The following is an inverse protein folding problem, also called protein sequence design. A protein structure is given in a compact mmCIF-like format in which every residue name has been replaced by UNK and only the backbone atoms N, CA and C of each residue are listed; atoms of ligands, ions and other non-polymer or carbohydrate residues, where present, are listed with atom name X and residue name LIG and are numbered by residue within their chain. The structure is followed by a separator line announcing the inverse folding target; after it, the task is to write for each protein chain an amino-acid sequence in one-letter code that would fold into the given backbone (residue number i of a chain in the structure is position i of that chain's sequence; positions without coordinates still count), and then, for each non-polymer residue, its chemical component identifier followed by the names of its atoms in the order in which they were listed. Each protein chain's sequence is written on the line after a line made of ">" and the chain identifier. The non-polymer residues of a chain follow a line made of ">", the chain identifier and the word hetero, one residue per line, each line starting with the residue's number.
data_IF_776266430840
#
_entry.id   IF_776266430840
#
_cell.length_a   1.000
_cell.length_b   1.000
_cell.length_c   1.000
_cell.angle_alpha   90.00
_cell.angle_beta   90.00
_cell.angle_gamma   90.00
#
_symmetry.space_group_name_H-M   'P 1'
#
loop_
_entity.id
_entity.type
_entity.pdbx_description
1 polymer ?
#
# COMPACT_ATOMS: atom_id res chain seq x y z
N UNK A 1 -27.05 -0.31 5.63
CA UNK A 1 -28.51 0.12 5.61
C UNK A 1 -29.00 -0.75 6.72
N UNK A 2 -30.05 -0.68 7.51
CA UNK A 2 -31.07 -1.81 7.69
C UNK A 2 -32.18 -2.48 6.43
N UNK A 3 -32.16 -3.60 6.83
CA UNK A 3 -33.43 -4.58 6.20
C UNK A 3 -34.63 -3.73 5.79
N UNK A 4 -34.84 -3.06 7.24
CA UNK A 4 -35.96 -2.27 7.53
C UNK A 4 -35.66 -0.77 7.32
N UNK A 5 -36.08 -0.24 6.06
CA UNK A 5 -36.13 1.20 5.40
C UNK A 5 -36.26 2.86 6.45
N UNK A 6 -37.94 1.66 7.45
CA UNK A 6 -38.59 2.55 8.52
C UNK A 6 -37.63 2.77 9.92
N UNK A 7 -36.11 2.23 9.57
CA UNK A 7 -35.28 2.29 11.13
C UNK A 7 -33.95 2.89 10.54
N UNK A 8 -33.62 4.23 11.65
CA UNK A 8 -32.19 4.81 11.42
C UNK A 8 -31.50 4.18 12.60
N UNK A 9 -30.45 4.40 12.52
CA UNK A 9 -29.26 3.95 13.30
C UNK A 9 -28.07 4.84 13.43
N UNK A 10 -28.15 5.87 14.47
CA UNK A 10 -26.94 6.90 14.93
C UNK A 10 -26.67 6.93 16.34
N UNK A 11 -25.13 7.04 16.13
CA UNK A 11 -24.88 7.63 17.82
C UNK A 11 -25.59 6.71 18.75
N UNK A 12 -25.28 5.29 18.70
CA UNK A 12 -25.56 4.65 19.40
C UNK A 12 -27.01 4.30 19.72
N UNK A 13 -28.34 4.49 18.86
CA UNK A 13 -29.39 4.63 19.02
C UNK A 13 -30.09 4.01 17.36
N UNK A 14 -31.14 3.25 17.91
CA UNK A 14 -31.66 2.91 16.53
C UNK A 14 -33.21 3.53 16.78
N UNK A 15 -33.68 4.23 15.51
CA UNK A 15 -35.08 5.14 15.95
C UNK A 15 -35.75 4.92 14.47
N UNK A 16 -37.21 5.15 14.43
CA UNK A 16 -37.86 4.94 13.48
C UNK A 16 -37.80 6.80 12.50
N UNK A 17 -37.58 6.31 11.36
CA UNK A 17 -37.07 7.50 10.45
C UNK A 17 -38.15 8.20 10.89
N UNK A 18 -39.52 7.88 11.24
CA UNK A 18 -40.66 8.79 10.49
C UNK A 18 -40.61 9.77 11.92
N UNK A 19 -40.14 9.46 12.85
CA UNK A 19 -40.42 9.76 14.00
C UNK A 19 -39.24 9.89 14.76
N UNK A 20 -38.09 10.47 15.06
CA UNK A 20 -37.09 10.39 15.46
C UNK A 20 -36.84 10.33 17.22
N UNK A 21 -37.71 11.21 17.35
CA UNK A 21 -37.75 10.94 19.22
C UNK A 21 -38.29 9.28 19.83
N UNK A 22 -38.92 8.62 19.10
CA UNK A 22 -39.08 7.51 19.19
C UNK A 22 -37.84 6.72 18.81
N UNK A 23 -36.93 6.41 19.67
CA UNK A 23 -35.48 5.64 19.85
C UNK A 23 -35.27 4.68 20.94
N UNK A 24 -34.43 3.60 20.52
CA UNK A 24 -33.53 2.92 21.47
C UNK A 24 -32.18 2.90 21.75
N UNK A 25 -31.76 3.04 22.36
CA UNK A 25 -30.43 2.85 22.87
C UNK A 25 -29.86 1.20 22.25
N UNK A 26 -28.50 0.99 22.25
CA UNK A 26 -28.24 -0.32 21.69
C UNK A 26 -28.31 -1.07 23.29
N UNK A 27 -27.92 -0.43 24.54
CA UNK A 27 -27.85 -1.53 25.49
C UNK A 27 -29.26 -1.45 25.99
N UNK A 28 -30.25 -1.03 25.63
CA UNK A 28 -31.95 -0.97 25.78
C UNK A 28 -32.51 -1.97 24.96
N UNK A 29 -31.81 -2.45 23.71
CA UNK A 29 -32.17 -3.73 22.97
C UNK A 29 -31.64 -4.65 23.53
N UNK A 30 -30.16 -5.05 23.84
CA UNK A 30 -29.60 -5.86 24.15
C UNK A 30 -30.09 -6.37 25.69
N UNK A 31 -30.69 -5.33 26.55
CA UNK A 31 -31.32 -6.05 27.54
C UNK A 31 -32.64 -6.38 27.08
N UNK A 32 -33.37 -6.26 25.73
CA UNK A 32 -34.80 -6.70 25.69
C UNK A 32 -34.21 -8.28 24.96
N UNK A 33 -33.12 -8.37 24.00
CA UNK A 33 -33.02 -9.48 23.73
C UNK A 33 -32.85 -10.17 24.88
N UNK A 34 -31.81 -10.04 25.84
CA UNK A 34 -31.46 -11.00 27.09
C UNK A 34 -32.64 -11.18 27.86
N UNK A 35 -33.64 -10.03 27.98
CA UNK A 35 -34.94 -10.72 28.84
C UNK A 35 -35.66 -12.46 27.73
N UNK A 36 -35.59 -11.76 26.90
CA UNK A 36 -36.29 -12.43 25.74
C UNK A 36 -35.82 -14.27 25.97
N UNK A 37 -34.17 -13.88 26.56
CA UNK A 37 -33.35 -15.61 26.27
C UNK A 37 -32.86 -15.47 24.82
N UNK A 38 -32.90 -14.58 24.03
CA UNK A 38 -32.38 -14.61 22.41
C UNK A 38 -30.70 -13.82 22.20
N UNK A 39 -30.15 -14.63 21.24
CA UNK A 39 -28.75 -14.28 20.89
C UNK A 39 -28.86 -13.84 19.68
N UNK A 40 -27.98 -12.59 19.54
CA UNK A 40 -27.65 -11.49 18.34
C UNK A 40 -26.51 -12.52 17.87
N UNK A 41 -26.75 -12.68 16.60
CA UNK A 41 -26.00 -14.10 15.91
C UNK A 41 -26.15 -13.58 14.17
N UNK A 42 -25.36 -12.80 13.63
CA UNK A 42 -25.06 -12.89 12.45
C UNK A 42 -24.24 -13.34 11.63
N UNK A 43 -24.16 -13.71 10.41
CA UNK A 43 -23.05 -14.26 9.39
C UNK A 43 -23.68 -13.53 8.04
N UNK A 44 -22.06 -13.49 7.31
CA UNK A 44 -22.21 -13.06 6.14
C UNK A 44 -20.88 -13.28 5.75
N UNK A 45 -20.40 -13.20 4.58
CA UNK A 45 -19.83 -13.46 3.44
C UNK A 45 -19.49 -12.73 2.53
N UNK A 46 -18.63 -11.86 1.76
CA UNK A 46 -18.34 -11.56 0.32
C UNK A 46 -17.19 -12.49 -0.31
N UNK A 47 -18.08 -12.99 -1.83
CA UNK A 47 -17.13 -12.82 -3.12
C UNK A 47 -17.03 -12.23 -3.66
N UNK A 48 -16.45 -11.59 -4.63
CA UNK A 48 -15.93 -10.94 -5.34
C UNK A 48 -16.07 -11.68 -6.82
N UNK A 49 -17.14 -10.84 -7.77
CA UNK A 49 -17.32 -11.12 -9.06
C UNK A 49 -16.02 -11.11 -10.03
N UNK A 50 -15.19 -12.36 -10.49
CA UNK A 50 -13.58 -12.15 -11.28
C UNK A 50 -13.80 -13.29 -12.12
N UNK A 51 -13.33 -12.72 -13.35
CA UNK A 51 -13.27 -13.99 -14.25
C UNK A 51 -12.09 -14.67 -14.05
N UNK A 52 -12.00 -15.94 -14.31
CA UNK A 52 -10.74 -16.83 -14.58
C UNK A 52 -10.17 -16.45 -15.81
N UNK A 53 -8.52 -15.91 -16.11
CA UNK A 53 -8.13 -15.60 -17.12
C UNK A 53 -7.98 -16.77 -17.99
N UNK A 54 -8.41 -16.65 -19.49
CA UNK A 54 -7.88 -17.77 -20.07
C UNK A 54 -6.58 -18.41 -20.05
N UNK A 55 -6.21 -20.10 -20.04
CA UNK A 55 -5.19 -20.09 -19.55
C UNK A 55 -3.97 -20.38 -20.72
N UNK A 56 -4.37 -20.06 -22.08
CA UNK A 56 -3.85 -19.76 -23.25
C UNK A 56 -3.39 -18.61 -23.66
N UNK A 57 -4.15 -17.72 -23.04
CA UNK A 57 -3.62 -16.03 -23.61
C UNK A 57 -3.70 -15.26 -22.12
N UNK A 58 -3.82 -15.29 -21.16
CA UNK A 58 -4.07 -14.96 -19.61
C UNK A 58 -5.17 -13.68 -19.93
N UNK A 59 -6.12 -13.88 -20.85
CA UNK A 59 -7.10 -12.63 -20.76
C UNK A 59 -7.63 -13.39 -20.56
N UNK A 60 -9.18 -11.82 -19.40
CA UNK A 60 -10.58 -12.07 -19.09
C UNK A 60 -10.94 -10.70 -18.53
N UNK A 61 -12.39 -10.41 -18.81
CA UNK A 61 -12.83 -8.78 -18.99
C UNK A 61 -12.81 -8.45 -17.43
N UNK A 62 -12.90 -9.27 -16.01
CA UNK A 62 -12.81 -9.08 -15.05
C UNK A 62 -11.71 -9.41 -14.49
N UNK A 63 -10.51 -9.99 -14.36
CA UNK A 63 -9.65 -10.42 -13.44
C UNK A 63 -9.43 -10.50 -12.12
N UNK A 64 -9.64 -8.22 -11.76
CA UNK A 64 -9.20 -8.03 -10.62
C UNK A 64 -10.47 -7.28 -10.30
N UNK A 65 -10.73 -7.25 -9.09
CA UNK A 65 -12.21 -6.34 -8.04
C UNK A 65 -11.81 -4.88 -8.21
N UNK A 66 -10.24 -4.56 -8.32
CA UNK A 66 -10.46 -3.07 -8.24
C UNK A 66 -9.13 -2.84 -8.65
N UNK A 67 -8.65 -1.98 -9.08
CA UNK A 67 -7.42 -1.41 -9.90
C UNK A 67 -6.66 -0.75 -8.69
N UNK A 68 -5.59 -0.47 -7.70
CA UNK A 68 -5.24 0.93 -6.94
C UNK A 68 -3.55 1.14 -8.14
N UNK A 69 -4.03 2.40 -8.16
CA UNK A 69 -2.98 3.06 -8.85
C UNK A 69 -2.16 3.73 -8.20
N UNK A 70 -0.54 3.68 -8.17
CA UNK A 70 0.46 5.14 -7.19
C UNK A 70 1.52 5.50 -8.35
N UNK A 71 1.45 6.87 -8.33
CA UNK A 71 2.31 7.58 -8.55
C UNK A 71 3.60 8.36 -7.82
N UNK A 72 4.74 7.78 -8.33
CA UNK A 72 5.65 8.60 -6.93
C UNK A 72 6.92 9.20 -7.97
N UNK A 73 7.05 10.50 -7.56
CA UNK A 73 8.28 11.37 -7.71
C UNK A 73 9.06 11.13 -6.33
N UNK A 74 10.27 11.18 -7.18
CA UNK A 74 11.83 10.73 -5.99
C UNK A 74 13.13 11.46 -5.77
N UNK A 75 12.87 12.15 -5.36
CA UNK A 75 14.28 13.11 -5.27
C UNK A 75 15.92 12.51 -4.49
N UNK A 76 16.44 12.66 -5.21
CA UNK A 76 17.84 11.59 -4.36
C UNK A 76 19.21 13.05 -4.81
N UNK A 77 20.32 12.52 -4.27
CA UNK A 77 21.44 13.13 -4.28
C UNK A 77 21.92 11.83 -4.48
N UNK A 78 23.61 11.91 -5.49
CA UNK A 78 24.22 11.08 -5.67
C UNK A 78 25.49 12.16 -5.47
N UNK A 79 26.43 10.75 -4.47
CA UNK A 79 28.03 11.39 -4.53
C UNK A 79 28.33 10.61 -5.87
N UNK A 80 29.42 11.54 -7.04
CA UNK A 80 30.06 10.84 -7.77
C UNK A 80 31.43 10.58 -7.18
N UNK A 81 32.00 10.66 -6.31
CA UNK A 81 33.49 10.02 -5.68
C UNK A 81 33.26 8.86 -5.43
N UNK A 82 32.13 8.59 -4.65
CA UNK A 82 31.97 7.32 -3.53
C UNK A 82 31.04 6.34 -4.38
N UNK A 83 29.67 7.01 -5.63
CA UNK A 83 28.80 6.44 -5.81
C UNK A 83 27.40 6.08 -4.67
N UNK A 84 27.58 6.62 -3.58
CA UNK A 84 26.30 6.55 -2.57
C UNK A 84 25.25 7.33 -2.99
N UNK A 85 24.35 6.85 -2.99
CA UNK A 85 22.82 7.47 -3.00
C UNK A 85 21.99 7.88 -2.17
N UNK A 86 21.45 9.04 -1.78
CA UNK A 86 20.69 9.55 -0.56
C UNK A 86 19.50 10.06 -0.94
N UNK A 87 18.13 8.95 -0.75
CA UNK A 87 16.96 9.65 -1.15
C UNK A 87 16.95 11.01 -0.17
N UNK A 88 16.04 11.74 -0.75
CA UNK A 88 15.89 13.19 0.15
C UNK A 88 14.64 12.92 0.23
N UNK A 89 13.77 13.11 -0.84
CA UNK A 89 11.84 13.45 -0.28
C UNK A 89 11.34 11.91 -1.50
N UNK A 90 9.95 11.96 -1.28
CA UNK A 90 9.13 10.84 -1.57
C UNK A 90 7.53 11.66 -1.56
N UNK A 91 7.62 12.23 -3.38
CA UNK A 91 6.21 12.64 -3.21
C UNK A 91 5.12 11.16 -3.46
N UNK A 92 4.44 10.52 -2.76
CA UNK A 92 2.88 9.86 -3.61
C UNK A 92 2.04 10.10 -4.15
N UNK A 93 1.57 9.66 -4.43
CA UNK A 93 0.08 10.17 -5.02
C UNK A 93 -0.56 8.59 -5.30
N UNK A 94 -1.67 7.99 -4.48
CA UNK A 94 -2.02 6.96 -4.11
C UNK A 94 -3.93 6.94 -4.75
N UNK A 95 -4.49 6.43 -5.59
CA UNK A 95 -5.38 6.49 -5.79
C UNK A 95 -6.10 4.93 -5.40
N UNK A 96 -6.47 5.09 -3.63
CA UNK A 96 -6.93 3.77 -3.09
C UNK A 96 -8.60 4.08 -2.76
N UNK A 97 -9.56 4.44 -3.69
CA UNK A 97 -10.41 4.31 -3.75
C UNK A 97 -11.67 5.34 -2.52
N UNK A 98 -11.40 4.68 -1.41
CA UNK A 98 -11.72 5.27 0.27
C UNK A 98 -11.25 4.88 1.22
N UNK A 99 -10.72 5.88 1.73
CA UNK A 99 -9.50 5.45 2.85
C UNK A 99 -10.52 5.53 3.93
N UNK A 100 -10.32 4.23 4.79
CA UNK A 100 -11.16 3.80 5.70
C UNK A 100 -10.83 4.09 7.05
N UNK A 101 -8.86 3.90 7.17
CA UNK A 101 -7.95 5.12 7.68
C UNK A 101 -7.01 5.48 7.25
N UNK A 102 -7.01 6.80 6.95
CA UNK A 102 -5.98 8.07 6.54
C UNK A 102 -4.67 7.48 7.04
N UNK A 103 -4.63 7.38 8.10
CA UNK A 103 -3.26 7.72 8.73
C UNK A 103 -2.58 5.91 8.69
N UNK A 104 -3.40 5.33 8.84
CA UNK A 104 -2.52 3.67 8.67
C UNK A 104 -2.50 3.47 7.06
N UNK A 105 -3.28 3.90 6.09
CA UNK A 105 -2.87 4.20 4.70
C UNK A 105 -1.69 4.84 4.46
N UNK A 106 -1.42 6.44 5.14
CA UNK A 106 -0.15 6.71 5.04
C UNK A 106 1.01 5.84 5.63
N UNK A 107 0.98 5.22 6.68
CA UNK A 107 1.88 4.07 7.36
C UNK A 107 2.07 3.12 5.97
N UNK A 108 1.17 2.57 5.41
CA UNK A 108 1.45 1.63 4.43
C UNK A 108 2.51 2.07 3.31
N UNK A 109 2.24 3.35 2.81
CA UNK A 109 2.85 4.08 1.86
C UNK A 109 4.29 4.36 2.37
N UNK A 110 4.53 5.11 3.43
CA UNK A 110 5.88 5.08 3.91
C UNK A 110 6.60 3.82 4.29
N UNK A 111 6.01 2.79 4.78
CA UNK A 111 6.64 1.43 5.16
C UNK A 111 7.03 0.97 3.78
N UNK A 112 5.61 0.68 2.94
CA UNK A 112 6.36 0.07 1.29
C UNK A 112 6.99 0.89 0.61
N UNK A 113 7.58 2.02 0.63
CA UNK A 113 7.99 3.23 0.04
C UNK A 113 10.10 2.88 0.66
N UNK A 114 9.65 2.80 2.06
CA UNK A 114 11.36 2.63 2.99
C UNK A 114 11.52 0.78 2.20
N UNK A 115 10.61 -0.28 2.30
CA UNK A 115 11.09 -1.42 1.72
C UNK A 115 11.66 -1.24 0.05
N UNK A 116 10.84 -0.75 -0.43
CA UNK A 116 10.98 -0.34 -1.89
C UNK A 116 12.18 0.44 -2.22
N UNK A 117 12.85 1.39 -1.09
CA UNK A 117 14.22 1.76 -0.95
C UNK A 117 15.49 0.69 -1.02
N UNK A 118 15.09 0.10 -0.14
CA UNK A 118 15.42 -1.62 0.47
C UNK A 118 16.14 -2.39 -0.97
N UNK A 119 15.12 -2.80 -1.62
CA UNK A 119 15.26 -3.42 -3.09
C UNK A 119 15.58 -2.50 -3.94
N UNK A 120 15.84 -1.23 -4.09
CA UNK A 120 16.26 -0.40 -4.74
C UNK A 120 18.14 -0.20 -4.91
N UNK A 121 18.56 -0.11 -3.49
CA UNK A 121 19.61 0.43 -3.16
C UNK A 121 20.44 -0.35 -2.41
N UNK A 122 20.00 -1.56 -1.35
CA UNK A 122 20.39 -2.19 -0.42
C UNK A 122 20.16 -3.29 -0.61
N UNK A 123 19.35 -4.20 -0.64
CA UNK A 123 18.86 -5.70 -0.53
C UNK A 123 19.60 -6.26 -1.42
N UNK A 124 20.35 -7.33 -1.61
CA UNK A 124 21.10 -8.59 -2.44
C UNK A 124 21.10 -9.60 -1.56
N UNK A 125 20.75 -10.56 -2.11
CA UNK A 125 20.92 -11.91 -1.74
C UNK A 125 21.86 -12.65 -2.69
N UNK A 126 23.14 -12.86 -1.73
CA UNK A 126 24.32 -13.32 -2.01
C UNK A 126 24.32 -14.97 -1.84
N UNK A 127 23.97 -15.74 -3.51
CA UNK A 127 23.84 -17.63 -3.50
C UNK A 127 25.28 -17.71 -3.95
N UNK A 128 26.38 -19.03 -3.17
CA UNK A 128 27.00 -19.26 -3.91
C UNK A 128 26.80 -20.95 -4.03
N UNK A 129 26.86 -21.88 -5.13
CA UNK A 129 26.96 -23.13 -4.67
C UNK A 129 25.95 -23.45 -3.91
N UNK A 130 24.94 -22.97 -4.35
CA UNK A 130 23.25 -23.20 -3.87
C UNK A 130 23.41 -22.50 -2.00
N UNK A 131 24.36 -21.82 -1.00
CA UNK A 131 24.57 -21.63 0.13
C UNK A 131 24.36 -20.36 -0.06
N UNK A 132 23.58 -19.53 0.49
CA UNK A 132 23.58 -17.94 0.57
C UNK A 132 24.42 -17.89 2.04
N UNK A 133 25.63 -16.87 1.04
CA UNK A 133 26.67 -15.95 1.88
C UNK A 133 26.63 -14.92 2.76
N UNK A 134 25.22 -14.58 2.58
CA UNK A 134 24.63 -13.07 3.68
C UNK A 134 23.56 -13.63 4.15
N UNK A 135 23.36 -14.65 5.13
CA UNK A 135 22.19 -15.08 5.62
C UNK A 135 21.39 -14.18 6.75
N UNK A 136 22.81 -13.59 7.22
CA UNK A 136 21.97 -12.13 8.47
C UNK A 136 21.87 -10.27 7.97
N UNK A 137 21.50 -10.13 8.91
CA UNK A 137 20.97 -9.03 8.61
C UNK A 137 22.22 -7.34 8.28
N UNK A 138 24.02 -8.22 8.97
CA UNK A 138 24.61 -7.76 8.99
C UNK A 138 25.77 -7.59 7.54
N UNK A 139 24.94 -8.68 6.71
CA UNK A 139 25.29 -8.97 5.47
C UNK A 139 24.68 -9.27 4.03
N UNK A 140 22.98 -8.83 5.12
CA UNK A 140 22.32 -8.82 4.24
C UNK A 140 21.40 -6.87 4.52
N UNK A 141 21.32 -6.31 4.05
CA UNK A 141 21.52 -4.51 3.88
C UNK A 141 20.06 -4.56 3.79
N UNK A 142 19.20 -3.77 5.30
CA UNK A 142 17.76 -3.15 5.18
C UNK A 142 17.90 -1.97 5.27
N UNK A 143 16.97 -1.04 4.80
CA UNK A 143 17.32 0.24 5.59
C UNK A 143 17.24 0.43 7.20
N UNK A 144 17.67 1.93 7.26
CA UNK A 144 17.65 2.11 8.80
C UNK A 144 16.53 3.03 9.01
N UNK A 145 16.14 3.14 10.33
CA UNK A 145 15.45 5.01 10.63
C UNK A 145 16.62 6.41 9.92
N UNK A 146 17.64 6.37 9.89
CA UNK A 146 18.70 6.46 9.15
C UNK A 146 18.40 7.28 7.91
N UNK A 147 18.01 5.75 7.05
CA UNK A 147 17.50 6.12 5.46
C UNK A 147 16.17 6.56 5.35
N UNK A 148 15.91 6.94 6.08
CA UNK A 148 13.80 7.21 5.48
C UNK A 148 13.97 8.89 5.20
N UNK A 149 13.58 8.90 4.17
CA UNK A 149 12.83 10.34 3.54
C UNK A 149 12.21 10.91 4.31
N UNK A 150 11.78 12.32 3.72
CA UNK A 150 10.44 12.98 3.73
C UNK A 150 9.55 12.42 3.34
N UNK A 151 8.32 12.05 3.57
CA UNK A 151 7.44 11.50 2.43
C UNK A 151 6.38 12.71 2.71
N UNK A 152 6.10 12.62 1.50
CA UNK A 152 4.44 13.61 1.02
C UNK A 152 3.67 13.00 0.60
N UNK A 153 2.44 12.52 0.90
CA UNK A 153 1.65 11.55 0.51
C UNK A 153 0.26 11.87 0.15
N UNK A 154 -0.36 12.23 -0.77
CA UNK A 154 -1.93 12.75 -1.38
C UNK A 154 -2.46 11.36 -1.59
N UNK A 155 -3.87 11.29 -0.73
CA UNK A 155 -4.80 10.39 -0.92
C UNK A 155 -5.66 10.71 -2.66
N UNK A 156 -5.80 9.91 -2.97
CA UNK A 156 -7.55 10.11 -3.98
C UNK A 156 -8.31 9.01 -3.79
N UNK A 157 -9.15 9.62 -3.54
CA UNK A 157 -10.52 8.88 -3.36
C UNK A 157 -11.29 8.57 -4.69
N UNK A 158 -11.47 7.31 -5.25
CA UNK A 158 -12.53 7.12 -6.03
C UNK A 158 -13.04 6.19 -5.90
N UNK A 159 -14.78 6.24 -5.49
CA UNK A 159 -15.23 5.15 -5.46
C UNK A 159 -15.92 4.22 -6.57
N UNK A 160 -14.57 3.64 -6.85
CA UNK A 160 -15.18 3.02 -8.56
C UNK A 160 -14.77 1.41 -7.82
N UNK A 161 -14.64 1.17 -6.93
CA UNK A 161 -14.07 -0.23 -6.05
C UNK A 161 -15.88 -0.83 -5.50
N UNK A 162 -15.84 -2.06 -6.18
CA UNK A 162 -16.57 -3.26 -4.60
C UNK A 162 -16.90 -3.41 -3.39
N UNK A 163 -15.27 -2.71 -3.23
CA UNK A 163 -14.64 -2.70 -1.59
C UNK A 163 -15.33 -2.23 -1.00
N UNK A 164 -14.97 -2.45 0.96
CA UNK A 164 -16.09 -2.16 1.86
C UNK A 164 -15.89 -0.19 1.47
N UNK A 165 -17.16 0.45 2.01
CA UNK A 165 -17.35 1.77 1.23
C UNK A 165 -16.45 2.35 0.14
N UNK A 166 -16.06 1.54 -1.29
CA UNK A 166 -15.56 2.45 -2.62
C UNK A 166 -13.53 1.71 -2.09
N UNK A 167 -13.54 1.26 -0.94
CA UNK A 167 -12.33 1.17 -0.61
C UNK A 167 -11.19 0.13 -1.69
N UNK A 168 -9.98 0.10 -1.54
CA UNK A 168 -9.30 -0.26 -2.51
C UNK A 168 -8.19 -0.63 -1.38
N UNK A 169 -7.24 -2.10 -2.05
CA UNK A 169 -6.27 -2.19 -1.26
C UNK A 169 -4.81 -1.84 -1.05
N UNK A 170 -3.84 -1.16 -0.71
CA UNK A 170 -2.30 -0.04 -0.52
C UNK A 170 -1.22 -1.00 -0.03
N UNK A 171 -1.50 -1.72 0.55
CA UNK A 171 -0.43 -2.48 1.51
C UNK A 171 0.64 -3.02 0.12
N UNK A 172 0.51 -3.39 -1.37
CA UNK A 172 1.49 -3.93 -1.74
C UNK A 172 2.03 -2.70 -2.75
N UNK A 173 0.63 -1.84 -3.35
CA UNK A 173 0.73 -0.71 -4.25
C UNK A 173 2.48 0.22 -4.39
N UNK A 174 2.48 0.36 -3.00
CA UNK A 174 4.04 1.54 -2.47
C UNK A 174 4.75 1.24 -3.08
N UNK A 175 5.16 -0.46 -2.86
CA UNK A 175 6.07 -0.47 -2.81
C UNK A 175 6.91 -0.51 -4.37
N UNK A 176 5.95 -0.90 -5.10
CA UNK A 176 6.35 -1.05 -6.67
C UNK A 176 6.80 -0.10 -7.47
N UNK A 177 6.29 0.93 -6.92
CA UNK A 177 6.86 2.43 -7.79
C UNK A 177 8.08 2.95 -7.20
N UNK A 178 8.82 2.58 -6.36
CA UNK A 178 9.91 2.84 -5.70
C UNK A 178 10.99 2.57 -6.38
N UNK A 179 11.95 1.92 -6.54
CA UNK A 179 12.55 1.03 -7.17
C UNK A 179 12.66 1.94 -8.88
N UNK A 180 11.60 1.70 -9.55
CA UNK A 180 11.45 2.34 -11.02
C UNK A 180 12.07 3.85 -10.83
N UNK A 181 10.96 4.71 -9.56
CA UNK A 181 11.27 6.04 -9.47
C UNK A 181 12.69 6.06 -9.28
N UNK A 182 13.37 5.86 -8.27
CA UNK A 182 14.92 6.09 -7.88
C UNK A 182 15.66 5.51 -9.18
N UNK A 183 15.62 4.75 -9.66
CA UNK A 183 16.67 4.77 -11.17
C UNK A 183 16.34 5.48 -12.08
N UNK A 184 15.05 5.85 -12.45
CA UNK A 184 15.10 6.99 -12.79
C UNK A 184 15.41 8.80 -11.78
N UNK A 185 15.05 8.66 -11.08
CA UNK A 185 16.00 10.17 -10.74
C UNK A 185 17.56 9.90 -10.64
N UNK A 186 18.31 9.04 -10.86
CA UNK A 186 19.63 8.61 -10.49
C UNK A 186 20.21 9.19 -11.77
N UNK A 187 19.22 8.33 -12.94
CA UNK A 187 19.66 8.88 -14.17
C UNK A 187 19.43 10.53 -14.31
N UNK A 188 18.24 11.12 -13.71
CA UNK A 188 18.09 12.33 -14.26
C UNK A 188 19.42 13.05 -13.69
N UNK A 189 20.22 12.62 -12.50
CA UNK A 189 21.11 13.37 -12.04
C UNK A 189 22.33 13.17 -12.47
N UNK A 190 22.77 11.79 -13.34
CA UNK A 190 23.97 11.33 -13.35
C UNK A 190 24.50 11.16 -15.21
N UNK A 191 23.11 10.74 -15.46
CA UNK A 191 22.80 10.91 -16.84
C UNK A 191 23.76 9.30 -17.11
N UNK A 192 23.63 8.37 -16.63
CA UNK A 192 24.06 7.04 -16.51
C UNK A 192 22.81 5.77 -16.12
N UNK A 193 22.58 5.17 -16.91
CA UNK A 193 21.44 4.26 -16.89
C UNK A 193 21.91 2.87 -16.46
N UNK A 194 21.18 2.55 -15.06
CA UNK A 194 22.03 1.07 -14.45
C UNK A 194 20.46 0.32 -14.39
N UNK A 195 20.26 -0.61 -15.32
CA UNK A 195 19.20 -1.63 -14.89
C UNK A 195 19.57 -3.15 -14.56
N UNK A 196 19.97 -3.04 -13.50
CA UNK A 196 20.51 -4.27 -12.39
C UNK A 196 20.60 -3.74 -11.10
N UNK A 197 19.69 -4.30 -10.55
CA UNK A 197 19.16 -3.78 -9.21
C UNK A 197 19.79 -4.58 -8.14
N UNK A 198 20.63 -4.66 -6.73
CA UNK A 198 20.41 -2.80 -5.92
C UNK A 198 21.40 -2.31 -7.16
N UNK A 199 21.29 -0.79 -7.43
CA UNK A 199 21.90 0.17 -8.12
C UNK A 199 22.73 0.30 -6.53
N UNK A 200 23.67 -0.19 -6.61
CA UNK A 200 25.20 -0.33 -5.81
C UNK A 200 25.86 0.99 -5.55
N UNK A 201 26.36 1.75 -4.82
CA UNK A 201 27.61 2.62 -5.19
C UNK A 201 28.88 1.97 -6.63
N UNK A 202 28.91 0.69 -6.47
CA UNK A 202 30.18 0.06 -7.24
C UNK A 202 29.45 0.08 -8.74
N UNK A 203 28.40 -0.43 -8.74
CA UNK A 203 27.51 0.03 -10.31
C UNK A 203 27.43 1.11 -10.26
N UNK A 204 27.12 1.93 -9.65
CA UNK A 204 27.58 3.88 -10.11
C UNK A 204 28.87 4.16 -10.56
N UNK A 205 29.96 3.64 -9.73
CA UNK A 205 30.96 4.38 -10.10
C UNK A 205 31.84 3.14 -11.66
N UNK A 206 31.39 2.23 -11.54
CA UNK A 206 31.72 2.08 -12.79
C UNK A 206 31.32 2.08 -14.04
N UNK A 207 29.40 2.62 -13.90
CA UNK A 207 29.12 3.26 -14.68
C UNK A 207 29.28 5.06 -15.54
N UNK A 208 30.12 5.48 -14.18
CA UNK A 208 30.55 6.95 -14.55
C UNK A 208 31.88 7.26 -15.22
N UNK A 209 32.72 5.76 -14.77
CA UNK A 209 33.75 5.48 -15.42
C UNK A 209 33.96 5.16 -17.05
N UNK A 210 32.82 4.54 -17.40
CA UNK A 210 32.52 4.22 -18.37
C UNK A 210 31.61 4.78 -19.28
N UNK A 211 31.28 6.69 -19.24
CA UNK A 211 30.75 7.52 -19.63
C UNK A 211 31.62 8.35 -20.25
#
# INVERSE_FOLDING_TARGET
>A
TSNHAELGIKDSFIFRNDNPNNKLSYWELAKKVAEKKETLKAEASFFPHTDKPDPKTGQGEKVYVAYTFVAQVIEVEVDTDTGIVQVLKVYTTADIGKAINPQNVEGQIEGGTVQGIGMALMEEQVIKEGITLNPDLTGYLIPTSMDTPQFISRLIENEDSEGPYGAKGIGEPATIATAPAIANAIYDAIEVRILDLPITPEKILKALKEK
#
